data_IF_566340088758
#
_entry.id   IF_566340088758
#
_cell.length_a   1.000
_cell.length_b   1.000
_cell.length_c   1.000
_cell.angle_alpha   90.00
_cell.angle_beta   90.00
_cell.angle_gamma   90.00
#
_symmetry.space_group_name_H-M   'P 1'
#
loop_
_entity.id
_entity.type
_entity.pdbx_description
1 polymer ?
#
# COMPACT_ATOMS: atom_id res chain seq x y z
N UNK A 1 -24.84 -4.30 6.23
CA UNK A 1 -24.35 -4.23 4.39
C UNK A 1 -22.56 -4.79 4.37
N UNK A 2 -21.92 -6.10 4.10
CA UNK A 2 -20.67 -6.00 3.95
C UNK A 2 -20.56 -5.20 2.81
N UNK A 3 -19.43 -4.54 2.72
CA UNK A 3 -18.75 -3.74 1.71
C UNK A 3 -17.66 -5.23 0.91
N UNK A 4 -17.47 -4.88 -0.21
CA UNK A 4 -16.45 -5.39 -1.07
C UNK A 4 -15.49 -5.68 -0.43
N UNK A 5 -15.00 -6.70 -0.33
CA UNK A 5 -13.52 -7.01 0.04
C UNK A 5 -12.49 -6.45 -0.35
N UNK A 6 -11.32 -6.32 -0.05
CA UNK A 6 -10.04 -5.80 -0.98
C UNK A 6 -10.06 -6.72 -2.15
N UNK A 7 -9.52 -7.79 -2.04
CA UNK A 7 -9.58 -8.95 -3.47
C UNK A 7 -10.75 -8.44 -4.18
N UNK A 8 -12.21 -8.23 -4.13
CA UNK A 8 -13.06 -8.18 -5.17
C UNK A 8 -12.90 -6.88 -5.76
N UNK A 9 -12.71 -5.58 -4.70
CA UNK A 9 -12.16 -4.09 -4.95
C UNK A 9 -11.15 -4.42 -6.06
N UNK A 10 -9.93 -4.62 -5.87
CA UNK A 10 -8.82 -5.43 -6.84
C UNK A 10 -9.11 -5.87 -7.95
N UNK A 11 -9.97 -6.93 -8.42
CA UNK A 11 -10.45 -7.87 -9.41
C UNK A 11 -11.38 -7.02 -10.29
N UNK A 12 -12.43 -5.62 -9.70
CA UNK A 12 -13.30 -4.97 -9.88
C UNK A 12 -11.85 -3.53 -10.82
N UNK A 13 -11.02 -3.39 -10.58
CA UNK A 13 -9.88 -2.56 -11.21
C UNK A 13 -9.68 -2.91 -12.78
N UNK A 14 -10.25 -1.75 -13.40
CA UNK A 14 -10.08 -1.46 -14.96
C UNK A 14 -7.94 -1.86 -15.07
N UNK A 15 -8.29 -2.71 -15.31
CA UNK A 15 -6.25 -3.08 -15.48
C UNK A 15 -5.94 -2.55 -16.47
N UNK A 16 -6.57 -2.68 -17.81
CA UNK A 16 -6.69 -2.27 -19.23
C UNK A 16 -5.68 -0.86 -19.19
N UNK A 17 -6.61 -0.15 -19.05
CA UNK A 17 -6.81 1.49 -18.83
C UNK A 17 -5.44 1.57 -18.12
N UNK A 18 -5.45 0.98 -16.41
CA UNK A 18 -5.21 1.76 -15.92
C UNK A 18 -2.71 1.08 -16.19
N UNK A 19 -2.80 0.12 -17.00
CA UNK A 19 -1.81 0.23 -17.58
C UNK A 19 -0.98 0.70 -19.05
N UNK A 20 -2.38 1.11 -19.47
CA UNK A 20 -2.13 2.45 -20.69
C UNK A 20 -1.79 3.91 -20.31
N UNK A 21 -2.48 3.89 -18.72
CA UNK A 21 -2.07 5.35 -17.94
C UNK A 21 -0.59 5.05 -17.73
N UNK A 22 0.18 4.15 -16.93
CA UNK A 22 1.15 4.15 -16.55
C UNK A 22 2.06 4.07 -17.42
N UNK A 23 1.90 3.77 -18.87
CA UNK A 23 2.72 3.39 -20.22
C UNK A 23 2.76 4.73 -20.39
N UNK A 24 1.79 5.47 -20.83
CA UNK A 24 2.12 6.72 -21.03
C UNK A 24 2.20 7.99 -20.02
N UNK A 25 2.19 8.02 -19.02
CA UNK A 25 2.62 9.02 -17.82
C UNK A 25 3.16 8.58 -16.71
N UNK A 26 3.75 7.33 -16.42
CA UNK A 26 4.48 6.64 -15.37
C UNK A 26 3.36 6.68 -14.52
N UNK A 27 2.41 6.84 -14.25
CA UNK A 27 1.48 6.60 -13.27
C UNK A 27 0.09 6.31 -13.18
N UNK A 28 -0.66 5.29 -12.87
CA UNK A 28 -2.16 5.47 -12.97
C UNK A 28 -3.04 5.73 -11.46
N UNK A 29 -4.17 6.21 -11.31
CA UNK A 29 -4.85 5.64 -10.36
C UNK A 29 -5.74 4.61 -9.97
N UNK A 30 -5.45 4.09 -9.15
CA UNK A 30 -6.56 2.83 -8.71
C UNK A 30 -7.78 3.53 -7.97
N UNK A 31 -8.78 3.77 -8.80
CA UNK A 31 -10.56 4.43 -7.93
C UNK A 31 -10.65 3.28 -6.75
N UNK A 32 -10.82 4.28 -5.83
CA UNK A 32 -11.85 3.36 -4.79
C UNK A 32 -11.11 2.16 -4.23
N UNK A 33 -9.79 1.85 -4.04
CA UNK A 33 -9.09 0.68 -4.46
C UNK A 33 -8.77 0.69 -2.18
N UNK A 34 -9.39 1.69 -1.97
CA UNK A 34 -8.96 2.31 -0.19
C UNK A 34 -9.96 3.27 -0.10
N UNK A 35 -10.56 3.07 1.19
CA UNK A 35 -11.15 4.06 1.65
C UNK A 35 -10.55 4.78 2.36
N UNK A 36 -10.94 6.25 3.07
CA UNK A 36 -10.60 6.97 3.74
C UNK A 36 -9.97 6.39 5.32
N UNK A 37 -10.83 6.45 5.74
CA UNK A 37 -10.68 5.19 6.90
C UNK A 37 -9.44 4.22 7.15
N UNK A 38 -9.93 3.55 5.64
CA UNK A 38 -8.91 2.23 5.35
C UNK A 38 -6.98 3.07 5.18
N UNK A 39 -7.26 4.45 5.08
CA UNK A 39 -5.78 4.68 4.39
C UNK A 39 -4.85 5.49 5.77
N UNK A 40 -6.60 6.26 6.77
CA UNK A 40 -5.66 6.70 8.02
C UNK A 40 -5.25 5.54 9.00
N UNK A 41 -5.88 4.36 9.02
CA UNK A 41 -5.89 3.23 9.70
C UNK A 41 -4.13 2.54 9.19
N UNK A 42 -3.77 2.88 7.77
CA UNK A 42 -2.26 2.55 6.99
C UNK A 42 -1.45 2.97 7.32
N UNK A 43 -1.71 4.20 7.11
CA UNK A 43 -0.82 5.91 7.68
C UNK A 43 -0.62 5.30 9.12
N UNK A 44 -1.63 5.39 9.93
CA UNK A 44 -1.12 5.31 11.47
C UNK A 44 -0.61 4.54 12.01
N UNK A 45 -0.57 3.19 10.80
CA UNK A 45 0.50 1.86 11.39
C UNK A 45 2.28 2.29 11.60
N UNK A 46 2.57 3.27 10.67
CA UNK A 46 3.49 3.78 10.53
C UNK A 46 4.17 4.03 11.77
N UNK A 47 3.97 4.80 12.68
CA UNK A 47 4.10 5.43 14.05
C UNK A 47 4.30 4.09 15.18
N UNK A 48 4.06 2.70 14.55
CA UNK A 48 3.76 1.44 15.33
C UNK A 48 4.93 0.76 15.23
N UNK A 49 5.85 1.02 15.51
CA UNK A 49 7.68 0.35 15.73
C UNK A 49 7.40 -1.36 15.58
N UNK A 50 6.10 -1.86 16.20
CA UNK A 50 6.20 -2.99 16.55
C UNK A 50 5.66 -3.80 15.41
N UNK A 51 5.00 -2.99 14.90
CA UNK A 51 4.37 -3.66 13.23
C UNK A 51 5.48 -3.95 12.11
N UNK A 52 6.99 -3.29 12.64
CA UNK A 52 8.01 -3.43 11.22
C UNK A 52 9.18 -4.30 12.07
N UNK A 53 9.66 -5.22 10.91
CA UNK A 53 11.19 -5.59 11.30
C UNK A 53 12.13 -4.97 11.16
N UNK A 54 12.15 -4.13 10.60
CA UNK A 54 13.20 -3.05 10.23
C UNK A 54 13.21 -1.71 9.30
N UNK A 55 13.77 -0.86 10.33
CA UNK A 55 13.58 0.74 9.58
C UNK A 55 15.08 1.18 8.83
N UNK A 56 14.80 1.69 7.54
CA UNK A 56 16.29 2.52 7.00
C UNK A 56 15.77 3.61 6.76
N UNK A 57 17.07 4.33 7.93
CA UNK A 57 17.32 5.90 7.60
C UNK A 57 18.36 6.13 6.26
N UNK A 58 17.65 6.59 5.07
CA UNK A 58 18.00 6.45 3.66
C UNK A 58 19.62 7.59 4.25
N UNK A 59 19.38 8.58 4.85
CA UNK A 59 20.81 9.77 4.85
C UNK A 59 21.73 9.27 4.92
N UNK A 60 21.69 7.84 6.18
CA UNK A 60 22.98 7.25 6.19
C UNK A 60 23.28 6.00 5.62
N UNK A 61 22.77 6.09 4.16
CA UNK A 61 23.39 5.07 3.17
C UNK A 61 23.66 6.13 1.80
N UNK A 62 23.63 7.77 1.92
CA UNK A 62 23.83 8.23 1.00
C UNK A 62 22.50 8.38 0.15
N UNK A 63 21.57 8.01 0.41
CA UNK A 63 20.26 7.66 -0.35
C UNK A 63 19.43 8.76 -1.40
N UNK A 64 19.94 9.97 0.06
CA UNK A 64 18.99 11.05 0.25
C UNK A 64 18.13 10.98 1.30
N UNK A 65 17.53 11.92 1.46
CA UNK A 65 16.79 12.40 2.61
C UNK A 65 14.98 11.13 2.69
N UNK A 66 14.90 11.35 4.21
CA UNK A 66 13.79 9.82 4.29
C UNK A 66 13.98 8.59 5.05
N UNK A 67 13.11 8.11 4.98
CA UNK A 67 13.15 6.73 5.91
C UNK A 67 11.68 5.85 5.63
N UNK A 68 12.00 4.45 5.23
CA UNK A 68 11.30 3.39 4.76
C UNK A 68 11.25 2.33 6.15
N UNK A 69 9.85 1.99 6.61
CA UNK A 69 10.31 0.84 7.61
C UNK A 69 9.63 -0.69 6.56
N UNK A 70 10.20 -1.72 6.92
CA UNK A 70 9.40 -3.05 6.18
C UNK A 70 8.81 -3.64 7.59
N UNK A 71 7.82 -4.29 6.98
CA UNK A 71 6.31 -4.54 8.06
C UNK A 71 6.86 -6.05 8.67
N UNK A 72 6.92 -5.94 9.54
CA UNK A 72 7.48 -8.00 10.01
C UNK A 72 6.28 -8.71 10.35
N UNK A 73 6.67 -10.14 9.98
CA UNK A 73 5.26 -11.06 9.70
C UNK A 73 4.24 -11.50 11.05
N UNK A 74 3.50 -11.83 10.95
CA UNK A 74 2.39 -11.61 10.24
C UNK A 74 2.02 -10.41 9.76
N UNK A 75 1.80 -9.93 7.80
CA UNK A 75 1.36 -8.79 7.66
C UNK A 75 0.25 -8.31 8.25
N UNK A 76 0.34 -6.76 8.00
CA UNK A 76 -1.12 -6.67 8.38
C UNK A 76 -2.15 -6.99 7.84
N UNK A 77 -4.00 -7.50 8.30
CA UNK A 77 -4.73 -8.05 7.57
C UNK A 77 -5.25 -7.15 5.95
N UNK A 78 -4.96 -5.82 5.83
CA UNK A 78 -4.70 -4.96 4.64
C UNK A 78 -3.64 -5.38 3.65
N UNK A 79 -3.13 -5.28 4.10
CA UNK A 79 -1.35 -5.40 3.09
C UNK A 79 -1.19 -6.65 3.21
N UNK A 80 -2.02 -8.21 4.03
CA UNK A 80 -1.71 -9.47 3.23
C UNK A 80 -2.76 -9.61 2.39
N UNK A 81 -4.25 -8.55 2.23
CA UNK A 81 -5.26 -9.06 1.39
C UNK A 81 -4.89 -8.28 0.18
N UNK A 82 -4.45 -7.46 -0.33
CA UNK A 82 -4.34 -7.00 -1.33
C UNK A 82 -3.12 -7.62 -1.92
N UNK A 83 -1.51 -7.90 -1.26
CA UNK A 83 -0.57 -8.73 -1.94
C UNK A 83 -1.24 -10.04 -2.40
N UNK A 84 -2.14 -10.85 -1.76
CA UNK A 84 -2.78 -11.82 -2.62
C UNK A 84 -3.64 -11.62 -3.33
N UNK A 85 -4.21 -10.65 -4.06
CA UNK A 85 -5.65 -10.25 -4.43
C UNK A 85 -5.30 -10.48 -5.52
#
# INVERSE_FOLDING_TARGET
MSGATLRERVAALDWARMADELDAHGCALAPGLLSGPECAALAAAYGRAELFRSRVVMERHGYGRGEYQYFAYPLPPPVAALRAA
#
